data_IF_036799561794
#
_entry.id   IF_036799561794
#
_cell.length_a   1.000
_cell.length_b   1.000
_cell.length_c   1.000
_cell.angle_alpha   90.00
_cell.angle_beta   90.00
_cell.angle_gamma   90.00
#
_symmetry.space_group_name_H-M   'P 1'
#
loop_
_entity.id
_entity.type
_entity.pdbx_description
1 polymer ?
#
# COMPACT_ATOMS: atom_id res chain seq x y z
N UNK A 1 -3.73 13.16 -17.76
CA UNK A 1 -4.24 12.60 -16.53
C UNK A 1 -3.45 12.74 -15.51
N UNK A 2 -3.74 13.85 -14.65
CA UNK A 2 -2.80 14.23 -13.59
C UNK A 2 -2.37 12.92 -12.85
N UNK A 3 -1.07 12.64 -13.15
CA UNK A 3 -0.70 11.62 -11.80
C UNK A 3 -0.71 11.72 -10.30
N UNK A 4 -1.67 12.14 -9.46
CA UNK A 4 -1.71 12.06 -8.36
C UNK A 4 -0.73 11.44 -7.62
N UNK A 5 0.63 11.36 -7.63
CA UNK A 5 1.58 11.21 -6.71
C UNK A 5 2.70 12.16 -7.04
N UNK A 6 3.28 12.31 -5.65
CA UNK A 6 3.07 11.72 -3.89
C UNK A 6 2.98 13.04 -3.22
N UNK A 7 2.23 12.64 -1.80
CA UNK A 7 2.09 13.59 -0.92
C UNK A 7 3.52 13.17 -0.13
N UNK A 8 3.48 11.72 -0.02
CA UNK A 8 4.58 10.69 0.55
C UNK A 8 5.16 9.99 0.11
N UNK A 9 6.80 10.38 0.75
CA UNK A 9 8.21 9.87 0.60
C UNK A 9 7.75 8.17 -0.12
N UNK A 10 8.17 7.75 -1.53
CA UNK A 10 8.23 5.91 -1.65
C UNK A 10 8.96 5.31 -0.39
N UNK A 11 9.86 6.10 0.01
CA UNK A 11 9.87 5.48 1.56
C UNK A 11 9.04 5.33 3.08
N UNK A 12 8.01 6.09 3.34
CA UNK A 12 7.03 5.92 4.29
C UNK A 12 6.05 4.86 3.33
N UNK A 13 5.74 4.82 1.96
CA UNK A 13 4.91 4.20 1.48
C UNK A 13 5.43 2.55 1.62
N UNK A 14 6.49 2.55 1.31
CA UNK A 14 7.61 0.95 1.47
C UNK A 14 7.75 0.34 2.53
N UNK A 15 7.80 1.04 4.07
CA UNK A 15 7.74 1.33 5.36
C UNK A 15 6.40 0.81 5.66
N UNK A 16 5.63 1.37 5.04
CA UNK A 16 3.94 1.35 5.46
C UNK A 16 3.38 -0.33 4.92
N UNK A 17 3.90 -0.61 3.80
CA UNK A 17 3.71 -2.34 3.25
C UNK A 17 4.30 -3.17 4.13
N UNK A 18 5.23 -2.82 4.15
CA UNK A 18 6.15 -3.89 5.15
C UNK A 18 5.94 -4.00 6.42
N UNK A 19 5.22 -2.83 6.86
CA UNK A 19 4.78 -3.14 8.48
C UNK A 19 3.28 -3.64 8.38
N UNK A 20 2.66 -3.51 7.44
CA UNK A 20 1.60 -4.03 7.14
C UNK A 20 1.91 -6.10 6.95
N UNK A 21 2.49 -6.10 5.87
CA UNK A 21 2.61 -7.60 5.53
C UNK A 21 3.61 -8.18 6.89
N UNK A 22 3.95 -7.58 7.31
CA UNK A 22 4.81 -7.93 9.08
C UNK A 22 3.65 -8.94 9.84
N UNK A 23 2.26 -8.22 9.64
CA UNK A 23 1.06 -8.18 10.79
C UNK A 23 0.63 -6.74 11.14
N UNK A 24 1.27 -5.78 11.32
CA UNK A 24 1.03 -4.45 11.97
C UNK A 24 -0.34 -4.27 11.21
N UNK A 25 -0.90 -3.30 12.42
CA UNK A 25 -2.12 -3.18 12.66
C UNK A 25 -2.23 -1.69 11.40
N UNK A 26 -3.31 -1.59 10.92
CA UNK A 26 -2.91 -0.46 9.75
C UNK A 26 -3.72 1.02 10.28
N UNK A 27 -3.93 0.45 11.59
CA UNK A 27 -4.37 2.07 12.38
C UNK A 27 -2.49 2.75 13.10
N UNK A 28 -2.26 1.66 13.68
CA UNK A 28 -0.07 2.00 14.10
C UNK A 28 0.50 2.29 12.92
N UNK A 29 0.21 2.06 11.84
CA UNK A 29 1.24 2.23 11.05
C UNK A 29 0.50 3.82 10.39
N UNK A 30 -0.35 4.18 10.18
CA UNK A 30 -1.26 5.04 9.39
C UNK A 30 -1.04 6.39 11.10
N UNK A 31 -0.51 5.94 12.40
CA UNK A 31 0.06 7.43 13.09
C UNK A 31 0.99 7.26 13.00
N UNK A 32 2.44 5.86 12.83
CA UNK A 32 3.51 6.10 12.72
C UNK A 32 4.32 6.68 11.35
N UNK A 33 3.50 6.51 10.27
CA UNK A 33 3.79 7.07 8.89
C UNK A 33 3.01 8.66 8.82
N UNK A 34 2.32 8.89 9.48
CA UNK A 34 1.24 9.94 8.87
C UNK A 34 0.24 10.03 7.33
N UNK A 35 0.15 8.58 6.79
CA UNK A 35 -0.82 8.36 5.97
C UNK A 35 -1.81 8.21 6.62
N UNK A 36 -2.83 8.50 5.84
CA UNK A 36 -4.25 8.13 6.17
C UNK A 36 -4.74 6.43 5.64
N UNK A 37 -5.85 6.18 6.40
CA UNK A 37 -6.12 4.74 6.44
C UNK A 37 -6.44 4.37 4.88
N UNK A 38 -6.99 5.24 4.06
CA UNK A 38 -7.71 5.15 2.74
C UNK A 38 -6.54 4.88 1.62
N UNK A 39 -5.28 5.86 2.32
CA UNK A 39 -4.02 5.75 1.56
C UNK A 39 -3.75 4.39 1.85
N UNK A 40 -3.34 4.26 2.63
CA UNK A 40 -2.75 2.92 3.07
C UNK A 40 -3.00 1.11 2.61
N UNK A 41 -4.52 1.41 2.29
CA UNK A 41 -5.62 0.68 2.00
C UNK A 41 -4.92 0.32 0.39
N UNK A 42 -4.84 1.51 -0.26
CA UNK A 42 -4.62 1.90 -1.63
C UNK A 42 -3.02 1.01 -2.15
N UNK A 43 -2.40 1.41 -1.04
CA UNK A 43 -0.71 1.22 -1.39
C UNK A 43 -0.47 0.05 -0.82
N UNK A 44 -1.39 -0.70 -0.15
CA UNK A 44 -1.29 -2.67 0.02
C UNK A 44 -1.80 -3.01 -1.21
N UNK A 45 -3.31 -2.60 -1.88
CA UNK A 45 -3.61 -2.90 -2.45
C UNK A 45 -2.79 -2.96 -4.06
N UNK A 46 -2.19 -1.95 -4.25
CA UNK A 46 -1.28 -1.70 -5.24
C UNK A 46 -0.13 -2.85 -4.96
N UNK A 47 0.54 -2.45 -4.39
CA UNK A 47 1.48 -3.85 -3.66
C UNK A 47 1.37 -5.16 -3.85
N UNK A 48 -0.34 -5.30 -3.47
CA UNK A 48 -0.99 -6.89 -3.93
C UNK A 48 -0.86 -7.51 -5.60
N UNK A 49 -1.28 -5.82 -5.77
CA UNK A 49 -1.03 -6.10 -7.35
C UNK A 49 -0.53 -5.95 -8.21
N UNK A 50 0.62 -5.19 -7.68
CA UNK A 50 2.02 -5.58 -7.94
C UNK A 50 3.00 -7.12 -8.07
N UNK A 51 1.91 -8.07 -7.43
CA UNK A 51 2.50 -9.25 -7.29
C UNK A 51 1.78 -9.90 -8.63
N UNK A 52 2.67 -10.63 -9.83
CA UNK A 52 2.26 -11.03 -10.47
C UNK A 52 0.64 -12.32 -10.25
N UNK A 53 -0.13 -11.35 -10.11
CA UNK A 53 -1.87 -12.82 -9.69
C UNK A 53 -1.82 -12.44 -11.45
N UNK A 54 -1.49 -14.70 -11.59
CA UNK A 54 -1.06 -15.16 -12.57
C UNK A 54 -3.06 -15.18 -13.11
N UNK A 55 -2.86 -14.69 -14.11
CA UNK A 55 -4.23 -13.99 -14.44
C UNK A 55 -5.19 -15.21 -14.92
N UNK A 56 -6.47 -15.12 -14.27
CA UNK A 56 -7.04 -16.54 -13.88
C UNK A 56 -7.49 -16.75 -15.31
N UNK A 57 -6.86 -17.77 -16.17
CA UNK A 57 -7.39 -18.30 -17.34
C UNK A 57 -9.05 -18.15 -16.70
N UNK A 58 -9.93 -18.02 -17.02
CA UNK A 58 -11.19 -17.86 -17.39
C UNK A 58 -11.56 -19.39 -18.64
N UNK A 59 -11.88 -20.71 -17.76
CA UNK A 59 -12.12 -21.81 -18.29
C UNK A 59 -13.66 -21.77 -18.38
#
# INVERSE_FOLDING_TARGET
MVQRGAQYSDEDRDTAVVAFLAGALMKTISEDTNIPYNTLKEYVAAARKGVPQEPKRRV
#
